data_IF_608545552229
#
_entry.id   IF_608545552229
#
_cell.length_a   1.000
_cell.length_b   1.000
_cell.length_c   1.000
_cell.angle_alpha   90.00
_cell.angle_beta   90.00
_cell.angle_gamma   90.00
#
_symmetry.space_group_name_H-M   'P 1'
#
loop_
_entity.id
_entity.type
_entity.pdbx_description
1 polymer ?
#
# COMPACT_ATOMS: atom_id res chain seq x y z
N UNK A 1 -2.28 22.29 -17.56
CA UNK A 1 -2.23 21.00 -17.59
C UNK A 1 -2.05 20.71 -16.72
N UNK A 2 -2.16 19.66 -16.27
CA UNK A 2 -1.36 18.75 -15.33
C UNK A 2 -0.07 17.58 -15.59
N UNK A 3 0.70 17.42 -14.46
CA UNK A 3 1.49 16.17 -15.10
C UNK A 3 0.20 14.88 -15.27
N UNK A 4 0.89 14.13 -16.85
CA UNK A 4 0.41 13.05 -17.18
C UNK A 4 1.78 11.86 -16.51
N UNK A 5 0.84 11.35 -15.81
CA UNK A 5 1.80 10.11 -15.55
C UNK A 5 1.67 8.94 -16.52
N UNK A 6 2.42 8.52 -17.39
CA UNK A 6 2.58 7.33 -18.12
C UNK A 6 3.27 6.33 -17.80
N UNK A 7 3.53 6.42 -16.81
CA UNK A 7 4.43 4.81 -16.27
C UNK A 7 2.90 4.03 -15.41
N UNK A 8 3.27 2.42 -15.31
CA UNK A 8 2.50 1.82 -14.40
C UNK A 8 2.64 2.23 -13.05
N UNK A 9 1.76 2.57 -12.24
CA UNK A 9 1.43 2.72 -10.59
C UNK A 9 1.50 1.95 -10.24
N UNK A 10 2.98 1.14 -10.03
CA UNK A 10 3.18 -0.05 -8.97
C UNK A 10 3.64 0.63 -7.38
N UNK A 11 3.05 -0.17 -6.69
CA UNK A 11 3.28 -0.35 -5.23
C UNK A 11 4.38 -1.54 -5.39
N UNK A 12 5.18 -1.71 -4.41
CA UNK A 12 6.80 -2.53 -4.26
C UNK A 12 7.15 -2.19 -2.51
N UNK A 13 6.55 -3.58 -1.71
CA UNK A 13 7.70 -3.92 -1.02
C UNK A 13 8.39 -4.81 -0.31
N UNK A 14 9.30 -5.21 1.07
CA UNK A 14 9.99 -5.86 1.28
C UNK A 14 9.02 -7.31 1.45
N UNK A 15 9.37 -8.48 1.42
CA UNK A 15 8.43 -10.10 2.09
C UNK A 15 8.39 -10.01 3.47
N UNK A 16 7.44 -10.07 4.37
CA UNK A 16 7.22 -10.43 5.62
C UNK A 16 6.93 -11.89 5.87
N UNK A 17 8.21 -12.35 6.81
CA UNK A 17 8.06 -13.47 7.09
C UNK A 17 6.76 -14.03 8.08
N UNK A 18 6.10 -14.80 7.57
CA UNK A 18 4.60 -15.71 8.10
C UNK A 18 3.46 -14.71 7.54
N UNK A 19 3.52 -13.55 6.50
CA UNK A 19 2.61 -13.26 6.06
C UNK A 19 2.20 -14.12 5.06
N UNK A 20 0.14 -14.18 4.64
CA UNK A 20 -0.16 -15.10 4.05
C UNK A 20 -0.41 -13.99 2.55
N UNK A 21 -0.35 -12.61 2.91
CA UNK A 21 -0.59 -11.40 1.85
C UNK A 21 -0.43 -10.15 2.55
N UNK A 22 -1.09 -9.22 1.44
CA UNK A 22 -0.50 -7.75 1.96
C UNK A 22 -2.07 -6.95 1.67
N UNK A 23 -2.22 -5.72 2.42
CA UNK A 23 -3.16 -4.84 1.68
C UNK A 23 -2.32 -3.64 1.75
N UNK A 24 -2.34 -2.66 0.55
CA UNK A 24 -2.34 -1.58 0.46
C UNK A 24 -3.47 -0.41 0.34
N UNK A 25 -3.22 0.54 1.38
CA UNK A 25 -3.97 1.60 1.49
C UNK A 25 -3.45 2.97 0.94
N UNK A 26 -4.41 3.73 0.50
CA UNK A 26 -4.29 4.67 -0.37
C UNK A 26 -5.53 5.93 1.09
N UNK A 27 -4.99 7.21 0.52
CA UNK A 27 -5.68 8.53 1.42
C UNK A 27 -4.88 9.58 0.66
N UNK A 28 -5.73 10.81 0.62
CA UNK A 28 -5.68 12.03 0.37
C UNK A 28 -4.24 12.87 1.29
N UNK A 29 -3.35 13.51 0.78
CA UNK A 29 -2.15 13.99 1.77
C UNK A 29 -2.63 14.82 2.66
N UNK A 30 -1.66 14.22 3.29
CA UNK A 30 -2.66 15.48 4.99
C UNK A 30 -3.60 14.68 5.70
N UNK A 31 -4.62 13.63 5.37
CA UNK A 31 -5.49 12.65 6.67
C UNK A 31 -5.32 12.29 6.79
N UNK A 32 -5.23 11.65 8.32
CA UNK A 32 -5.22 11.18 9.62
C UNK A 32 -5.37 9.49 9.02
N UNK A 33 -6.41 9.61 8.81
CA UNK A 33 -7.56 8.57 8.73
C UNK A 33 -6.55 7.62 7.31
N UNK A 34 -7.10 6.37 7.61
CA UNK A 34 -7.21 4.93 6.22
C UNK A 34 -8.60 4.69 6.53
N UNK A 35 -9.41 4.69 5.51
CA UNK A 35 -10.51 4.38 5.27
C UNK A 35 -10.59 2.55 4.30
N UNK A 36 -11.78 1.90 4.93
CA UNK A 36 -11.71 0.66 4.52
C UNK A 36 -12.21 0.31 2.78
N UNK A 37 -12.78 1.50 1.98
CA UNK A 37 -12.57 2.19 0.88
C UNK A 37 -11.60 2.13 0.01
N UNK A 38 -10.48 2.32 0.54
CA UNK A 38 -9.21 2.99 -0.06
C UNK A 38 -7.87 1.90 -0.01
N UNK A 39 -8.22 0.62 0.00
CA UNK A 39 -7.29 -0.28 0.00
C UNK A 39 -7.34 -1.38 -0.72
N UNK A 40 -6.90 -2.60 -1.25
CA UNK A 40 -6.58 -3.18 -2.22
C UNK A 40 -5.23 -4.29 -1.50
N UNK A 41 -5.95 -5.61 -1.82
CA UNK A 41 -5.37 -7.20 -1.36
C UNK A 41 -4.49 -7.69 -2.26
N UNK A 42 -3.21 -8.45 -2.35
CA UNK A 42 -2.80 -8.99 -2.86
C UNK A 42 -1.89 -10.21 -2.10
N UNK A 43 -1.71 -11.33 -2.68
CA UNK A 43 -0.95 -12.28 -2.05
C UNK A 43 0.84 -12.08 -2.67
N UNK A 44 1.14 -11.38 -3.52
CA UNK A 44 2.21 -11.21 -3.66
C UNK A 44 3.06 -9.67 -2.97
N UNK A 45 3.78 -9.36 -3.42
CA UNK A 45 4.78 -8.15 -3.06
C UNK A 45 4.82 -6.99 -4.00
N UNK A 46 4.02 -7.10 -4.81
CA UNK A 46 3.76 -5.68 -6.04
C UNK A 46 2.54 -6.18 -6.19
N UNK A 47 1.69 -4.68 -6.37
CA UNK A 47 0.44 -4.50 -7.01
C UNK A 47 0.77 -3.17 -7.24
N UNK A 48 -0.35 -3.68 -8.66
CA UNK A 48 -0.76 -2.03 -9.28
C UNK A 48 -1.73 -1.73 -9.30
N UNK A 49 -1.60 -0.51 -8.72
CA UNK A 49 -2.65 0.44 -8.06
C UNK A 49 -3.55 1.61 -9.36
N UNK A 50 -3.34 0.98 -10.88
CA UNK A 50 -3.36 2.19 -11.64
C UNK A 50 -5.15 2.11 -12.02
N UNK A 51 -5.79 1.06 -11.49
CA UNK A 51 -7.15 0.72 -11.95
C UNK A 51 -8.12 1.26 -10.78
N UNK A 52 -7.22 0.91 -9.39
CA UNK A 52 -7.63 1.02 -8.12
C UNK A 52 -7.78 2.15 -7.45
N UNK A 53 -6.56 3.38 -7.81
CA UNK A 53 -6.70 4.46 -7.03
C UNK A 53 -7.12 5.48 -8.35
N UNK A 54 -8.08 6.49 -7.67
CA UNK A 54 -8.23 7.46 -8.64
C UNK A 54 -7.37 8.27 -9.07
N UNK A 55 -7.26 8.55 -10.19
CA UNK A 55 -6.54 9.58 -10.75
C UNK A 55 -6.02 11.18 -9.65
N UNK A 56 -5.20 11.41 -9.15
CA UNK A 56 -5.28 12.61 -7.99
C UNK A 56 -3.70 12.13 -7.24
N UNK A 57 -3.54 12.85 -6.47
CA UNK A 57 -2.23 13.36 -5.26
C UNK A 57 -2.92 12.18 -3.94
N UNK A 58 -2.17 10.96 -4.17
CA UNK A 58 -2.48 10.13 -3.01
C UNK A 58 -1.19 9.93 -2.14
N UNK A 59 -1.27 9.30 -0.84
CA UNK A 59 -0.41 9.08 -0.16
C UNK A 59 -0.85 7.33 0.16
N UNK A 60 0.64 6.19 0.02
CA UNK A 60 0.15 5.23 0.27
C UNK A 60 1.37 4.25 1.21
N UNK A 61 0.66 3.19 2.02
CA UNK A 61 1.34 2.45 3.32
C UNK A 61 1.10 0.37 2.55
N UNK A 62 1.92 -0.02 2.74
CA UNK A 62 1.51 -1.39 2.98
C UNK A 62 1.57 -1.93 4.45
N UNK A 63 0.66 -2.98 4.08
CA UNK A 63 0.61 -3.68 5.66
C UNK A 63 0.69 -5.22 5.44
N UNK A 64 1.24 -6.43 6.02
CA UNK A 64 1.07 -7.37 6.06
C UNK A 64 0.16 -8.31 7.01
N UNK A 65 -0.30 -9.35 6.23
CA UNK A 65 -1.66 -9.86 6.44
C UNK A 65 -1.54 -11.64 7.13
N UNK A 66 -1.61 -12.12 7.69
CA UNK A 66 -1.76 -13.52 8.29
C UNK A 66 -2.90 -13.89 8.38
N UNK A 67 -2.96 -15.02 9.06
CA UNK A 67 -4.81 -15.66 9.36
C UNK A 67 -5.07 -15.22 10.03
N UNK A 68 -4.58 -14.34 11.04
CA UNK A 68 -5.60 -14.12 12.59
C UNK A 68 -5.45 -12.39 12.25
N UNK A 69 -4.23 -11.77 11.63
CA UNK A 69 -4.30 -10.44 12.35
C UNK A 69 -3.55 -9.77 11.00
N UNK A 70 -3.68 -8.30 10.83
CA UNK A 70 -3.40 -7.44 10.23
C UNK A 70 -1.96 -6.82 10.99
N UNK A 71 -0.80 -6.30 10.03
CA UNK A 71 0.15 -5.59 11.22
C UNK A 71 0.27 -4.13 11.18
N UNK A 72 1.11 -3.48 11.42
CA UNK A 72 1.71 -2.00 11.38
C UNK A 72 1.58 -1.91 9.62
N UNK A 73 1.26 -0.15 9.67
CA UNK A 73 1.90 0.14 8.34
C UNK A 73 3.20 0.44 7.75
N UNK A 74 3.53 0.07 6.79
CA UNK A 74 5.02 0.30 6.31
C UNK A 74 5.32 2.29 6.15
N UNK A 75 6.15 2.78 6.10
CA UNK A 75 6.15 4.36 5.82
C UNK A 75 5.16 4.60 4.42
N UNK A 76 4.69 5.75 5.22
CA UNK A 76 3.94 6.21 4.07
C UNK A 76 4.25 7.32 3.43
N UNK A 77 4.16 7.03 1.77
CA UNK A 77 4.75 7.56 0.52
C UNK A 77 4.12 8.05 -0.25
N UNK A 78 4.28 8.80 -1.14
CA UNK A 78 3.79 9.51 -2.51
C UNK A 78 3.37 8.29 -3.49
N UNK A 79 1.84 8.57 -4.05
CA UNK A 79 1.78 7.93 -5.41
C UNK A 79 1.62 8.55 -6.50
N UNK A 80 3.17 8.01 -6.74
CA UNK A 80 4.10 8.14 -8.24
C UNK A 80 4.15 7.29 -8.69
N UNK A 81 5.59 6.59 -7.86
CA UNK A 81 6.13 5.78 -7.83
C UNK A 81 6.70 5.17 -6.51
N UNK A 82 6.25 3.86 -6.08
CA UNK A 82 6.46 3.94 -4.64
C UNK A 82 7.16 2.30 -4.07
N UNK A 83 8.55 2.52 -3.90
CA UNK A 83 9.24 1.37 -3.11
C UNK A 83 8.92 2.10 -1.24
N UNK A 84 7.50 1.35 -1.36
CA UNK A 84 6.94 1.66 0.09
C UNK A 84 8.55 0.05 0.96
N UNK A 85 8.56 0.76 2.25
CA UNK A 85 9.73 -0.28 2.15
C UNK A 85 8.97 -1.28 3.45
N UNK A 86 9.34 -2.01 4.35
CA UNK A 86 8.89 -3.44 4.76
C UNK A 86 7.95 -3.08 5.69
N UNK A 87 6.71 -3.53 5.71
CA UNK A 87 5.52 -3.45 6.72
C UNK A 87 6.38 -3.78 8.33
N UNK A 88 5.47 -3.24 8.68
CA UNK A 88 5.68 -3.47 10.20
C UNK A 88 5.46 -4.70 11.10
N UNK A 89 5.98 -5.58 11.17
CA UNK A 89 5.14 -6.71 11.98
C UNK A 89 4.69 -6.50 12.92
N UNK A 90 3.67 -6.33 13.37
CA UNK A 90 3.25 -6.65 15.10
C UNK A 90 2.51 -7.48 15.12
N UNK A 91 3.02 -8.57 15.27
CA UNK A 91 2.59 -9.73 16.01
C UNK A 91 2.20 -11.40 14.95
N UNK A 92 3.30 -11.62 14.41
CA UNK A 92 3.41 -13.09 14.35
C UNK A 92 3.47 -13.99 15.64
N UNK A 93 2.16 -14.49 15.91
CA UNK A 93 2.58 -15.51 16.77
C UNK A 93 1.85 -17.03 16.71
#
# INVERSE_FOLDING_TARGET
>A
MGPIYTGPKIAAWEAVAGATGYRVYWRAPGTQEWVDSQRAQTSGTTLDLSSVVPQGSWEICATAIDSVSESGPSNVVPWQYAIIGKPENARVQ
#
